data_IF_337041061984
#
_entry.id   IF_337041061984
#
_cell.length_a   1.000
_cell.length_b   1.000
_cell.length_c   1.000
_cell.angle_alpha   90.00
_cell.angle_beta   90.00
_cell.angle_gamma   90.00
#
_symmetry.space_group_name_H-M   'P 1'
#
loop_
_entity.id
_entity.type
_entity.pdbx_description
1 polymer ?
#
# COMPACT_ATOMS: atom_id res chain seq x y z
N UNK A 1 -42.10 -41.40 -17.42
CA UNK A 1 -42.93 -40.99 -15.96
C UNK A 1 -41.93 -39.86 -15.33
N UNK A 2 -41.64 -38.51 -15.53
CA UNK A 2 -40.94 -37.46 -15.49
C UNK A 2 -41.43 -36.46 -14.27
N UNK A 3 -41.11 -36.23 -13.28
CA UNK A 3 -42.17 -35.17 -11.93
C UNK A 3 -41.16 -35.45 -11.08
N UNK A 4 -40.52 -34.98 -10.70
CA UNK A 4 -40.49 -33.41 -9.74
C UNK A 4 -38.87 -33.18 -9.33
N UNK A 5 -38.42 -32.04 -10.20
CA UNK A 5 -38.25 -30.67 -9.67
C UNK A 5 -38.15 -30.10 -8.51
N UNK A 6 -37.93 -29.05 -7.84
CA UNK A 6 -36.75 -28.97 -6.91
C UNK A 6 -35.15 -29.05 -6.12
N UNK A 7 -34.88 -28.10 -7.44
CA UNK A 7 -34.24 -27.22 -7.06
C UNK A 7 -33.77 -26.24 -6.11
N UNK A 8 -32.56 -26.85 -5.17
CA UNK A 8 -32.11 -26.42 -4.39
C UNK A 8 -29.87 -26.06 -4.65
N UNK A 9 -30.04 -25.59 -5.40
CA UNK A 9 -28.86 -25.63 -6.44
C UNK A 9 -28.39 -23.98 -6.47
N UNK A 10 -29.12 -23.24 -6.01
CA UNK A 10 -29.02 -21.75 -6.70
C UNK A 10 -29.18 -20.56 -5.73
N UNK A 11 -28.54 -21.00 -4.31
CA UNK A 11 -28.79 -19.91 -3.24
C UNK A 11 -27.26 -19.86 -2.71
N UNK A 12 -26.56 -20.78 -2.82
CA UNK A 12 -25.10 -20.99 -2.54
C UNK A 12 -23.73 -19.93 -3.17
N UNK A 13 -23.99 -19.68 -4.31
CA UNK A 13 -23.24 -19.33 -5.63
C UNK A 13 -23.34 -17.90 -5.31
N UNK A 14 -23.70 -16.95 -4.25
CA UNK A 14 -23.37 -15.28 -4.23
C UNK A 14 -22.54 -15.02 -3.46
N UNK A 15 -21.10 -15.83 -3.08
CA UNK A 15 -20.66 -15.79 -1.72
C UNK A 15 -18.84 -15.22 -2.58
N UNK A 16 -18.86 -15.60 -3.88
CA UNK A 16 -17.13 -15.65 -4.77
C UNK A 16 -17.63 -14.58 -4.94
N UNK A 17 -17.83 -12.81 -4.97
CA UNK A 17 -17.51 -11.74 -5.24
C UNK A 17 -16.06 -11.54 -4.90
N UNK A 18 -15.31 -11.41 -5.36
CA UNK A 18 -14.19 -11.04 -4.79
C UNK A 18 -14.57 -9.48 -4.59
N UNK A 19 -14.76 -8.62 -3.39
CA UNK A 19 -14.46 -7.29 -3.09
C UNK A 19 -13.58 -6.71 -3.72
N UNK A 20 -13.57 -6.17 -4.94
CA UNK A 20 -12.17 -5.29 -5.63
C UNK A 20 -12.07 -3.76 -4.49
N UNK A 21 -11.05 -4.69 -3.64
CA UNK A 21 -10.78 -3.26 -2.76
C UNK A 21 -10.01 -2.48 -3.43
N UNK A 22 -10.33 -1.28 -3.52
CA UNK A 22 -10.03 -0.18 -4.17
C UNK A 22 -8.81 0.54 -3.12
N UNK A 23 -7.65 -0.19 -3.54
CA UNK A 23 -6.63 0.08 -3.08
C UNK A 23 -6.60 1.99 -3.50
N UNK A 24 -6.14 2.71 -2.45
CA UNK A 24 -5.56 4.09 -2.25
C UNK A 24 -4.97 4.64 -3.93
N UNK A 25 -4.30 6.09 -3.60
CA UNK A 25 -3.33 6.24 -4.53
C UNK A 25 -1.76 5.77 -3.62
N UNK A 26 -0.83 5.11 -4.70
CA UNK A 26 0.37 4.69 -4.25
C UNK A 26 1.72 6.06 -4.90
N UNK A 27 2.71 6.07 -4.04
CA UNK A 27 3.38 6.78 -4.13
C UNK A 27 4.82 6.44 -4.18
N UNK A 28 5.76 6.60 -4.80
CA UNK A 28 7.16 5.99 -5.41
C UNK A 28 8.20 7.34 -4.33
N UNK A 29 8.93 6.80 -3.60
CA UNK A 29 9.99 7.71 -2.61
C UNK A 29 11.04 6.95 -3.04
N UNK A 30 12.40 7.91 -3.70
CA UNK A 30 13.31 7.77 -3.75
C UNK A 30 14.05 8.09 -2.10
N UNK A 31 14.93 6.83 -1.75
CA UNK A 31 15.40 7.35 -0.43
C UNK A 31 16.61 7.20 -0.06
N UNK A 32 18.00 7.72 0.26
CA UNK A 32 19.37 7.67 0.51
C UNK A 32 19.63 7.05 1.93
N UNK A 33 20.27 6.33 1.89
CA UNK A 33 20.29 5.46 3.60
C UNK A 33 20.20 4.47 3.64
N UNK A 34 19.26 4.08 2.72
CA UNK A 34 18.92 2.32 3.09
C UNK A 34 19.94 1.18 2.81
N UNK A 35 20.90 0.98 3.97
CA UNK A 35 21.77 0.08 3.40
C UNK A 35 21.74 -1.66 3.83
N UNK A 36 20.76 -1.70 5.19
CA UNK A 36 20.50 -2.85 5.54
C UNK A 36 19.13 -3.31 6.00
N UNK A 37 18.95 -4.13 6.10
CA UNK A 37 17.41 -4.45 6.62
C UNK A 37 16.68 -4.02 7.81
N UNK A 38 17.52 -3.65 9.04
CA UNK A 38 17.42 -2.88 10.06
C UNK A 38 16.90 -1.70 9.50
N UNK A 39 17.49 -0.39 8.50
CA UNK A 39 17.65 0.53 8.07
C UNK A 39 15.96 0.42 7.42
N UNK A 40 15.69 -0.54 6.64
CA UNK A 40 14.59 -0.89 5.99
C UNK A 40 12.97 -0.92 7.03
N UNK A 41 13.33 -1.64 8.13
CA UNK A 41 12.55 -1.65 8.96
C UNK A 41 12.21 -0.38 9.69
N UNK A 42 12.88 0.31 9.86
CA UNK A 42 13.24 1.53 10.90
C UNK A 42 12.46 2.75 9.88
N UNK A 43 12.18 2.96 8.67
CA UNK A 43 11.57 3.74 7.36
C UNK A 43 10.01 2.96 7.53
N UNK A 44 10.11 1.84 7.39
CA UNK A 44 8.77 1.47 6.87
C UNK A 44 7.89 1.72 8.31
N UNK A 45 8.39 1.27 9.44
CA UNK A 45 7.66 1.49 10.83
C UNK A 45 7.16 2.84 10.62
N UNK A 46 8.15 3.72 10.20
CA UNK A 46 7.91 5.47 10.43
C UNK A 46 7.05 6.13 9.30
N UNK A 47 7.00 5.28 8.11
CA UNK A 47 6.05 5.66 7.32
C UNK A 47 4.61 5.49 7.31
N UNK A 48 4.43 3.73 7.44
CA UNK A 48 3.15 3.37 8.50
C UNK A 48 2.70 3.85 9.55
N UNK A 49 3.57 4.90 10.25
CA UNK A 49 2.22 5.48 10.88
C UNK A 49 1.97 7.02 10.92
N UNK A 50 2.00 7.48 9.01
CA UNK A 50 1.19 8.15 8.71
C UNK A 50 -0.26 7.61 8.31
N UNK A 51 -1.11 8.73 9.29
CA UNK A 51 -2.45 8.53 9.10
C UNK A 51 -2.77 8.25 7.72
N UNK A 52 -3.92 7.12 7.17
CA UNK A 52 -4.25 6.52 6.01
C UNK A 52 -2.89 6.49 5.16
N UNK A 53 -2.20 6.00 5.54
CA UNK A 53 -1.33 4.54 4.74
C UNK A 53 -1.88 3.24 5.61
N UNK A 54 -1.78 2.45 4.19
CA UNK A 54 -2.51 0.75 4.03
C UNK A 54 -1.31 0.27 3.85
N UNK A 55 -0.53 0.69 3.22
CA UNK A 55 0.69 -0.71 3.07
C UNK A 55 1.84 0.20 2.57
N UNK A 56 3.22 -0.68 3.23
CA UNK A 56 4.24 0.62 2.49
C UNK A 56 5.58 -0.65 2.26
N UNK A 57 6.04 -0.98 1.00
CA UNK A 57 7.04 -1.69 0.44
C UNK A 57 8.46 -0.65 0.21
N UNK A 58 10.07 -1.51 0.64
CA UNK A 58 11.14 -1.54 0.57
C UNK A 58 11.74 -2.23 0.06
N UNK A 59 12.50 -1.59 -1.12
CA UNK A 59 14.13 -2.00 -1.81
C UNK A 59 14.95 -1.71 -1.76
N UNK A 60 15.81 -2.34 -0.58
CA UNK A 60 17.21 -1.58 -0.33
C UNK A 60 18.27 -2.03 -1.30
N UNK A 61 17.93 -2.33 -2.42
CA UNK A 61 19.16 -2.58 -2.92
C UNK A 61 18.57 -1.33 -4.64
N UNK A 62 17.31 -0.57 -4.72
CA UNK A 62 16.94 0.35 -5.48
C UNK A 62 16.79 1.29 -4.12
N UNK A 63 16.77 1.62 -3.21
CA UNK A 63 16.43 2.68 -2.39
C UNK A 63 14.89 3.21 -2.45
N UNK A 64 13.96 2.35 -3.48
CA UNK A 64 12.51 2.74 -3.74
C UNK A 64 11.69 2.27 -2.49
N UNK A 65 10.89 3.35 -2.14
CA UNK A 65 10.14 2.78 -1.17
C UNK A 65 9.06 3.43 -1.62
N UNK A 66 7.73 2.13 -1.94
CA UNK A 66 6.49 2.59 -2.29
C UNK A 66 5.56 2.41 -0.49
N UNK A 67 4.73 3.45 -0.92
CA UNK A 67 3.67 3.73 -0.23
C UNK A 67 2.22 3.98 -0.06
N UNK A 68 1.44 3.07 0.32
CA UNK A 68 0.05 2.56 -0.65
C UNK A 68 -0.68 3.88 0.04
N UNK A 69 -1.22 4.59 -0.12
CA UNK A 69 -2.58 5.33 1.00
C UNK A 69 -3.84 4.63 0.41
N UNK A 70 -4.60 4.73 1.99
CA UNK A 70 -6.17 4.44 1.68
C UNK A 70 -6.70 5.21 0.50
N UNK A 71 -8.00 5.00 0.10
CA UNK A 71 -8.83 5.86 -0.93
C UNK A 71 -9.19 6.79 -0.83
N UNK A 72 -9.00 8.07 -1.71
CA UNK A 72 -9.29 9.24 -1.49
C UNK A 72 -8.08 9.91 -0.44
N UNK A 73 -7.15 9.89 0.03
CA UNK A 73 -6.26 9.95 1.02
C UNK A 73 -4.91 10.19 0.19
N UNK A 74 -4.33 11.55 -0.36
CA UNK A 74 -3.45 11.82 -0.66
C UNK A 74 -2.34 11.99 0.45
N UNK A 75 -0.99 11.37 -0.07
CA UNK A 75 0.17 11.93 0.98
C UNK A 75 0.69 12.95 0.18
N UNK A 76 0.90 13.84 1.28
CA UNK A 76 1.65 15.53 0.75
C UNK A 76 3.31 14.80 1.00
N UNK A 77 3.89 15.58 -0.32
CA UNK A 77 5.50 15.40 -0.09
C UNK A 77 5.77 16.06 0.81
N UNK A 78 5.55 17.24 1.29
CA UNK A 78 6.72 17.44 2.81
C UNK A 78 6.40 16.86 3.91
N UNK A 79 4.94 16.00 4.02
CA UNK A 79 5.19 15.50 5.05
C UNK A 79 5.90 14.11 5.03
N UNK A 80 6.02 13.26 3.80
CA UNK A 80 6.89 12.31 3.35
C UNK A 80 8.21 12.61 3.73
N UNK A 81 8.76 13.67 3.28
CA UNK A 81 9.84 14.14 3.54
C UNK A 81 10.49 14.73 5.01
N UNK A 82 9.65 14.70 6.07
CA UNK A 82 9.96 15.17 7.10
C UNK A 82 9.59 14.24 7.59
N UNK A 83 9.03 12.57 7.45
CA UNK A 83 8.89 11.38 7.87
C UNK A 83 9.98 10.81 7.88
N UNK A 84 10.66 11.09 6.22
CA UNK A 84 11.96 10.50 5.88
C UNK A 84 13.10 10.53 7.09
N UNK A 85 13.19 12.29 7.39
CA UNK A 85 14.14 12.51 7.60
C UNK A 85 14.28 12.40 9.20
N UNK A 86 13.18 11.77 9.95
CA UNK A 86 12.59 11.59 11.18
C UNK A 86 12.99 10.38 11.78
N UNK A 87 13.03 9.93 10.37
CA UNK A 87 13.87 8.11 10.53
C UNK A 87 15.27 7.87 9.97
N UNK A 88 15.67 9.38 9.35
CA UNK A 88 17.43 9.42 9.69
C UNK A 88 17.63 9.23 8.34
N UNK A 89 16.71 9.71 7.17
CA UNK A 89 16.97 9.43 5.78
C UNK A 89 16.86 10.69 4.73
N UNK A 90 17.38 10.73 3.65
CA UNK A 90 16.99 11.45 2.86
C UNK A 90 15.77 11.24 1.40
N UNK A 91 14.88 12.07 1.55
CA UNK A 91 14.34 12.16 0.29
C UNK A 91 14.35 12.36 -0.82
N UNK A 92 15.19 11.95 -2.11
CA UNK A 92 15.45 12.29 -3.00
C UNK A 92 14.69 12.48 -4.34
N UNK A 93 13.58 11.81 -4.81
CA UNK A 93 12.38 11.81 -5.29
C UNK A 93 11.00 11.15 -4.77
N UNK A 94 10.18 12.13 -5.18
CA UNK A 94 8.27 11.69 -4.92
C UNK A 94 7.74 11.91 -6.33
N UNK A 95 7.06 10.76 -6.49
CA UNK A 95 6.44 10.80 -7.65
C UNK A 95 5.05 9.53 -7.28
N UNK A 96 3.62 10.60 -7.31
CA UNK A 96 2.63 9.17 -7.52
C UNK A 96 2.40 8.54 -8.51
N UNK A 97 2.07 7.12 -8.37
CA UNK A 97 2.27 6.52 -9.25
C UNK A 97 0.44 5.99 -9.46
N UNK A 98 -0.26 6.45 -10.39
CA UNK A 98 -1.56 6.26 -10.56
C UNK A 98 -1.71 4.80 -11.37
N UNK A 99 -2.61 4.17 -10.81
CA UNK A 99 -3.49 2.51 -11.08
C UNK A 99 -3.59 3.27 -12.30
#
# INVERSE_FOLDING_TARGET
MKIIRHSIAALTLLFLIPIAQASGPSYALQVDGLACPFCAYGIEKKLSSIEGVDDTQVNIKTGEVIVTMGEGVPLAEDLARSKVKDAGFTLRAFSQRSK
#
